data_IF_232512392718
#
_entry.id   IF_232512392718
#
_cell.length_a   1.000
_cell.length_b   1.000
_cell.length_c   1.000
_cell.angle_alpha   90.00
_cell.angle_beta   90.00
_cell.angle_gamma   90.00
#
_symmetry.space_group_name_H-M   'P 1'
#
loop_
_entity.id
_entity.type
_entity.pdbx_description
1 polymer ?
#
# COMPACT_ATOMS: atom_id res chain seq x y z
N UNK A 1 8.99 -5.91 -25.90
CA UNK A 1 10.09 -5.95 -24.53
C UNK A 1 10.36 -7.43 -24.34
N UNK A 2 11.91 -7.71 -24.22
CA UNK A 2 12.08 -8.60 -24.45
C UNK A 2 11.99 -9.50 -23.34
N UNK A 3 11.67 -10.82 -22.65
CA UNK A 3 11.40 -11.75 -21.36
C UNK A 3 12.74 -11.80 -20.92
N UNK A 4 13.79 -11.48 -21.37
CA UNK A 4 14.86 -11.02 -20.67
C UNK A 4 14.96 -9.92 -19.95
N UNK A 5 14.74 -9.17 -20.17
CA UNK A 5 14.92 -7.30 -20.22
C UNK A 5 13.82 -7.72 -19.15
N UNK A 6 12.57 -8.10 -19.26
CA UNK A 6 11.48 -8.07 -18.16
C UNK A 6 11.63 -8.78 -16.54
N UNK A 7 12.86 -10.09 -16.87
CA UNK A 7 12.74 -10.77 -15.77
C UNK A 7 14.00 -9.74 -15.26
N UNK A 8 15.06 -8.87 -15.64
CA UNK A 8 16.27 -8.18 -15.06
C UNK A 8 15.79 -6.99 -14.44
N UNK A 9 14.26 -6.67 -15.06
CA UNK A 9 13.64 -5.29 -14.17
C UNK A 9 12.92 -5.47 -13.19
N UNK A 10 12.42 -7.29 -13.41
CA UNK A 10 11.64 -7.34 -12.11
C UNK A 10 12.69 -7.80 -10.79
N UNK A 11 13.52 -8.14 -11.60
CA UNK A 11 14.71 -8.98 -10.41
C UNK A 11 15.25 -7.63 -9.98
N UNK A 12 15.45 -6.53 -10.11
CA UNK A 12 16.03 -5.40 -9.90
C UNK A 12 15.03 -4.71 -9.31
N UNK A 13 13.65 -4.47 -9.47
CA UNK A 13 12.70 -3.67 -8.72
C UNK A 13 12.42 -4.45 -7.30
N UNK A 14 12.22 -6.34 -7.02
CA UNK A 14 12.24 -7.29 -6.32
C UNK A 14 13.85 -6.97 -5.22
N UNK A 15 14.61 -6.28 -5.48
CA UNK A 15 15.78 -6.17 -4.78
C UNK A 15 15.41 -4.85 -3.90
N UNK A 16 15.23 -4.34 -4.91
CA UNK A 16 15.01 -2.57 -3.89
C UNK A 16 13.80 -2.96 -3.62
N UNK A 17 12.93 -3.76 -3.64
CA UNK A 17 11.92 -3.87 -2.74
C UNK A 17 12.11 -4.35 -1.67
N UNK A 18 12.86 -5.18 -1.23
CA UNK A 18 13.48 -5.84 -0.27
C UNK A 18 14.27 -5.00 0.40
N UNK A 19 15.13 -4.55 0.00
CA UNK A 19 16.27 -3.02 0.53
C UNK A 19 15.46 -2.49 1.26
N UNK A 20 14.04 -1.83 0.61
CA UNK A 20 13.22 -0.54 1.45
C UNK A 20 12.50 -1.15 2.57
N UNK A 21 12.10 -2.55 2.25
CA UNK A 21 11.07 -2.87 3.53
C UNK A 21 11.90 -3.35 4.49
N UNK A 22 13.75 -3.87 4.22
CA UNK A 22 14.13 -3.91 5.40
C UNK A 22 14.37 -2.85 5.78
N UNK A 23 14.52 -1.78 5.70
CA UNK A 23 15.09 -0.15 5.88
C UNK A 23 14.31 0.40 6.73
N UNK A 24 12.83 0.15 5.92
CA UNK A 24 11.41 0.16 6.81
C UNK A 24 11.45 -0.12 7.99
N UNK A 25 11.54 -1.73 8.34
CA UNK A 25 11.37 -2.41 9.41
C UNK A 25 12.57 -2.10 10.63
N UNK A 26 14.13 -2.04 10.02
CA UNK A 26 14.22 -1.45 11.15
C UNK A 26 14.32 0.12 11.44
N UNK A 27 14.11 1.20 10.44
CA UNK A 27 13.32 2.77 10.86
C UNK A 27 12.58 2.04 12.09
N UNK A 28 11.69 1.65 11.71
CA UNK A 28 9.95 1.27 12.54
C UNK A 28 10.33 0.88 13.95
N UNK A 29 11.62 -0.18 14.04
CA UNK A 29 11.64 -0.43 15.19
C UNK A 29 12.31 0.07 16.35
N UNK A 30 13.56 0.64 15.49
CA UNK A 30 14.14 1.09 16.68
C UNK A 30 14.03 2.57 16.97
N UNK A 31 13.12 3.60 16.23
CA UNK A 31 12.26 4.66 16.67
C UNK A 31 11.44 4.50 17.29
N UNK A 32 10.92 3.36 17.20
CA UNK A 32 9.66 3.05 18.23
C UNK A 32 9.70 2.65 19.37
N UNK A 33 10.89 2.41 19.99
CA UNK A 33 11.16 1.64 21.20
C UNK A 33 11.08 2.69 22.43
N UNK A 34 10.35 2.69 23.48
CA UNK A 34 11.02 3.55 24.43
C UNK A 34 11.83 4.13 24.79
N UNK A 35 12.43 5.29 25.10
CA UNK A 35 13.44 6.06 25.37
C UNK A 35 13.99 4.86 26.59
N UNK A 36 13.78 4.74 27.81
CA UNK A 36 14.54 3.92 29.04
C UNK A 36 13.66 2.55 28.96
N UNK A 37 14.70 2.12 29.41
CA UNK A 37 14.21 0.24 29.99
C UNK A 37 13.65 0.32 31.59
N UNK A 38 13.11 -0.71 31.50
CA UNK A 38 12.53 -0.84 32.74
C UNK A 38 13.11 -0.89 34.11
N UNK A 39 14.36 -0.04 33.93
CA UNK A 39 15.23 0.02 35.11
C UNK A 39 15.56 1.53 35.12
N UNK A 40 15.05 2.13 33.82
CA UNK A 40 15.49 3.82 33.71
C UNK A 40 17.26 4.38 33.35
N UNK A 41 17.61 3.02 31.96
CA UNK A 41 18.80 3.24 31.34
C UNK A 41 18.15 3.52 30.25
N UNK A 42 19.07 4.42 29.61
CA UNK A 42 18.47 4.93 27.75
C UNK A 42 18.84 3.75 26.86
N UNK A 43 18.16 3.47 26.08
CA UNK A 43 18.37 2.63 25.24
C UNK A 43 18.67 2.93 23.77
N UNK A 44 19.60 2.84 23.23
CA UNK A 44 20.18 3.47 21.87
C UNK A 44 20.58 5.22 22.00
N UNK A 45 21.08 5.47 22.70
CA UNK A 45 21.07 6.97 23.12
C UNK A 45 21.38 7.83 21.62
N UNK A 46 22.11 7.23 20.48
CA UNK A 46 22.81 7.57 19.36
C UNK A 46 21.36 7.27 18.67
N UNK A 47 20.58 6.87 18.77
CA UNK A 47 19.18 6.96 17.59
C UNK A 47 18.13 7.99 17.61
N UNK A 48 17.89 8.46 16.44
CA UNK A 48 17.04 9.89 16.66
C UNK A 48 15.38 9.01 16.67
N UNK A 49 14.97 9.58 17.63
CA UNK A 49 13.14 9.18 18.11
C UNK A 49 12.02 10.29 17.39
N UNK A 50 12.84 11.35 17.84
CA UNK A 50 12.31 12.46 17.64
C UNK A 50 12.81 13.75 16.30
N UNK A 51 11.81 14.26 15.33
CA UNK A 51 12.38 15.11 14.44
C UNK A 51 12.73 16.57 14.95
N UNK A 52 12.96 17.63 14.65
CA UNK A 52 13.17 18.51 15.50
C UNK A 52 11.94 19.19 15.71
N UNK A 53 10.99 18.69 14.80
CA UNK A 53 9.34 19.66 14.50
C UNK A 53 8.65 19.15 16.25
N UNK A 54 8.86 17.90 16.78
CA UNK A 54 8.41 17.61 17.92
C UNK A 54 9.39 17.61 19.42
N UNK A 55 8.84 18.41 20.01
CA UNK A 55 9.61 18.80 21.25
C UNK A 55 9.54 17.74 22.49
N UNK A 56 8.33 16.57 22.06
CA UNK A 56 8.05 15.90 23.26
C UNK A 56 8.15 14.01 23.31
N UNK A 57 9.30 13.64 23.32
CA UNK A 57 10.14 12.10 23.32
C UNK A 57 8.88 11.05 23.70
N UNK A 58 7.81 11.22 24.61
CA UNK A 58 7.07 9.94 24.85
C UNK A 58 5.65 9.99 23.05
N UNK A 59 5.70 11.30 22.85
CA UNK A 59 5.04 11.32 21.83
C UNK A 59 5.39 11.65 20.07
N UNK A 60 6.40 11.12 20.01
CA UNK A 60 7.58 10.98 18.82
C UNK A 60 6.46 9.99 17.98
N UNK A 61 6.17 10.28 17.09
CA UNK A 61 5.43 9.43 16.21
C UNK A 61 6.26 9.83 14.75
N UNK A 62 6.80 10.70 14.04
CA UNK A 62 7.26 10.98 12.77
C UNK A 62 8.14 10.50 12.24
N UNK A 63 9.07 9.61 12.58
CA UNK A 63 10.04 8.63 12.36
C UNK A 63 9.89 7.28 12.12
N UNK A 64 9.18 6.98 13.27
CA UNK A 64 8.44 5.38 13.11
C UNK A 64 7.64 5.38 11.87
N UNK A 65 6.37 6.19 11.64
CA UNK A 65 5.36 6.61 10.66
C UNK A 65 6.70 6.83 8.90
N UNK A 66 7.25 7.14 9.01
CA UNK A 66 8.66 7.34 8.04
C UNK A 66 8.97 5.75 7.89
N UNK A 67 9.49 5.33 8.81
CA UNK A 67 9.83 3.83 8.39
C UNK A 67 8.82 3.09 8.20
N UNK A 68 7.48 2.54 8.84
CA UNK A 68 6.26 2.53 8.03
C UNK A 68 5.75 2.63 6.76
N UNK A 69 5.97 4.53 6.32
CA UNK A 69 5.72 4.36 4.54
C UNK A 69 6.35 3.84 3.88
N UNK A 70 7.95 3.67 4.21
CA UNK A 70 9.05 3.08 3.63
C UNK A 70 9.17 1.92 3.62
N UNK A 71 8.39 0.65 4.34
CA UNK A 71 8.45 -0.47 4.57
C UNK A 71 6.92 -0.97 3.66
N UNK A 72 6.24 0.04 3.73
CA UNK A 72 4.64 -0.34 2.71
C UNK A 72 4.99 0.15 1.69
N UNK A 73 5.90 1.08 1.29
CA UNK A 73 6.08 1.14 -0.64
C UNK A 73 7.69 0.22 -1.08
N UNK A 74 8.04 0.19 -0.05
CA UNK A 74 9.01 -0.78 -0.95
C UNK A 74 8.43 -2.62 -0.56
N UNK A 75 7.00 -3.12 -0.08
CA UNK A 75 6.63 -4.18 -0.30
C UNK A 75 5.62 -4.43 -1.75
N UNK A 76 5.24 -2.99 -1.54
CA UNK A 76 4.23 -2.35 -2.90
C UNK A 76 4.79 -2.92 -4.34
N UNK A 77 6.23 -2.17 -4.33
CA UNK A 77 7.41 -2.27 -5.42
C UNK A 77 7.89 -3.80 -5.40
N UNK A 78 8.14 -4.72 -4.50
CA UNK A 78 8.61 -6.03 -4.53
C UNK A 78 7.21 -7.19 -5.05
N UNK A 79 6.08 -6.73 -4.31
CA UNK A 79 5.47 -7.43 -5.18
C UNK A 79 5.37 -7.23 -6.75
N UNK A 80 4.93 -5.81 -7.38
CA UNK A 80 4.86 -5.41 -8.33
C UNK A 80 5.55 -6.00 -9.53
N UNK A 81 6.84 -6.13 -8.98
CA UNK A 81 8.21 -6.15 -9.76
C UNK A 81 8.13 -7.81 -9.37
N UNK A 82 8.05 -8.92 -8.62
CA UNK A 82 7.77 -10.71 -9.15
C UNK A 82 6.72 -10.68 -9.73
N UNK A 83 5.23 -9.87 -9.74
CA UNK A 83 4.29 -10.35 -10.20
C UNK A 83 4.60 -10.01 -12.24
N UNK A 84 5.72 -8.66 -12.23
CA UNK A 84 5.55 -7.99 -13.49
C UNK A 84 6.89 -8.79 -14.24
N UNK A 85 7.85 -9.25 -13.23
CA UNK A 85 9.08 -10.14 -13.68
C UNK A 85 8.25 -11.57 -14.03
N UNK A 86 8.05 -12.10 -13.25
CA UNK A 86 7.81 -13.68 -13.44
C UNK A 86 6.71 -14.08 -13.78
N UNK A 87 5.01 -13.51 -13.44
CA UNK A 87 3.58 -13.87 -13.21
C UNK A 87 3.61 -13.52 -14.41
N UNK A 88 3.56 -12.02 -15.02
CA UNK A 88 3.00 -11.23 -16.00
C UNK A 88 3.62 -12.16 -17.39
N UNK A 89 2.22 -12.38 -18.27
CA UNK A 89 1.78 -12.96 -19.49
C UNK A 89 3.06 -14.35 -19.62
N UNK A 90 3.02 -15.00 -18.81
CA UNK A 90 3.29 -16.17 -18.86
C UNK A 90 2.64 -17.31 -18.62
N UNK A 91 2.77 -18.73 -19.17
CA UNK A 91 1.90 -19.48 -19.06
C UNK A 91 1.57 -19.99 -17.46
N UNK A 92 0.40 -20.54 -16.87
CA UNK A 92 0.45 -20.32 -15.69
C UNK A 92 0.29 -21.99 -15.22
N UNK A 93 1.40 -22.06 -14.59
CA UNK A 93 1.73 -23.26 -14.18
C UNK A 93 1.08 -23.51 -12.98
N UNK A 94 1.07 -24.49 -12.40
CA UNK A 94 0.37 -24.77 -10.93
C UNK A 94 1.05 -23.64 -9.86
N UNK A 95 2.46 -23.87 -9.97
CA UNK A 95 3.46 -23.03 -8.73
C UNK A 95 3.19 -21.56 -9.06
N UNK A 96 3.31 -20.93 -10.24
CA UNK A 96 2.97 -19.45 -10.54
C UNK A 96 1.73 -19.73 -10.43
N UNK A 97 0.65 -20.00 -10.67
CA UNK A 97 -0.59 -19.30 -10.28
C UNK A 97 -0.50 -20.06 -8.47
N UNK A 98 -0.39 -20.46 -7.35
CA UNK A 98 -0.16 -20.74 -6.51
C UNK A 98 0.32 -18.97 -5.56
N UNK A 99 1.35 -19.01 -6.01
CA UNK A 99 2.51 -17.53 -5.89
C UNK A 99 1.61 -16.48 -6.18
N UNK A 100 1.01 -16.49 -7.14
CA UNK A 100 0.01 -15.41 -7.77
C UNK A 100 -0.59 -14.86 -6.87
N UNK A 101 -1.90 -16.30 -6.08
CA UNK A 101 -2.89 -15.94 -5.49
C UNK A 101 -2.10 -15.70 -4.11
N UNK A 102 -0.51 -16.42 -3.01
CA UNK A 102 -0.84 -15.82 -2.36
C UNK A 102 -0.15 -14.35 -2.16
N UNK A 103 0.45 -14.07 -3.32
CA UNK A 103 0.91 -12.35 -3.46
C UNK A 103 -0.41 -11.37 -3.42
N UNK A 104 -1.44 -11.81 -4.18
CA UNK A 104 -3.03 -11.13 -4.23
C UNK A 104 -3.37 -11.53 -2.81
N UNK A 105 -3.40 -12.79 -1.59
CA UNK A 105 -4.03 -12.31 -0.47
C UNK A 105 -2.80 -11.33 0.15
N UNK A 106 -1.45 -11.59 0.22
CA UNK A 106 -0.41 -10.67 0.85
C UNK A 106 -0.66 -9.18 0.44
N UNK A 107 -1.28 -8.86 -0.50
CA UNK A 107 -1.67 -7.53 -0.93
C UNK A 107 -2.69 -6.91 -0.02
N UNK A 108 -3.98 -7.89 -0.11
CA UNK A 108 -5.27 -7.51 0.32
C UNK A 108 -5.22 -7.75 1.97
N UNK A 109 -3.62 -8.24 2.75
CA UNK A 109 -4.04 -8.59 4.14
C UNK A 109 -2.97 -7.22 4.56
N UNK A 110 -2.23 -6.73 3.55
CA UNK A 110 -1.40 -5.35 3.99
C UNK A 110 -2.57 -4.18 3.64
N UNK A 111 -3.01 -4.50 2.56
CA UNK A 111 -4.26 -3.06 2.75
C UNK A 111 -5.39 -2.96 3.36
N UNK A 112 -5.70 -3.99 4.00
CA UNK A 112 -6.74 -3.98 4.94
C UNK A 112 -6.84 -4.77 6.22
N UNK A 113 -5.96 -5.02 6.56
CA UNK A 113 -4.91 -5.57 7.47
C UNK A 113 -4.27 -4.67 7.92
N UNK A 114 -3.16 -4.30 7.77
CA UNK A 114 -2.02 -4.08 8.11
C UNK A 114 -2.41 -2.38 7.99
N UNK A 115 -2.57 -1.80 7.21
CA UNK A 115 -2.55 -0.14 7.04
C UNK A 115 -3.61 0.18 7.58
N UNK A 116 -4.86 -0.01 8.04
CA UNK A 116 -5.85 0.32 8.63
C UNK A 116 -5.42 0.33 10.53
N UNK A 117 -4.95 -0.92 10.53
CA UNK A 117 -3.96 -0.93 12.08
C UNK A 117 -3.14 -0.31 12.70
N UNK A 118 -2.18 -0.04 11.85
CA UNK A 118 -1.06 1.12 12.25
C UNK A 118 -1.66 2.47 11.99
N UNK A 119 -2.59 2.93 10.83
CA UNK A 119 -3.33 4.08 11.09
C UNK A 119 -4.01 4.35 12.88
N UNK A 120 -4.75 3.38 12.92
CA UNK A 120 -5.05 3.19 14.15
C UNK A 120 -4.73 3.32 15.43
N UNK A 121 -3.32 2.65 15.39
CA UNK A 121 -2.31 2.45 16.49
C UNK A 121 -1.83 4.04 17.09
N UNK A 122 -1.38 4.58 15.11
CA UNK A 122 -1.14 5.86 15.51
C UNK A 122 -1.68 6.95 16.07
N UNK A 123 -3.15 7.10 15.72
CA UNK A 123 -3.91 7.93 15.75
C UNK A 123 -4.98 7.75 17.56
N UNK A 124 -4.78 6.10 17.77
CA UNK A 124 -5.30 6.22 19.17
C UNK A 124 -4.21 6.28 20.21
N UNK A 125 -2.81 6.53 19.87
CA UNK A 125 -1.55 5.85 20.67
C UNK A 125 -0.89 7.56 21.05
N UNK A 126 -0.18 7.46 19.51
CA UNK A 126 0.81 9.19 20.07
C UNK A 126 0.04 9.99 19.70
N UNK A 127 -0.90 10.10 18.85
CA UNK A 127 -1.54 11.60 18.18
C UNK A 127 -2.88 11.67 19.44
N UNK A 128 -3.24 10.77 20.09
CA UNK A 128 -4.08 10.71 21.01
C UNK A 128 -5.57 11.14 20.46
N UNK A 129 -5.96 10.88 19.50
CA UNK A 129 -7.32 11.35 18.16
C UNK A 129 -8.18 10.96 19.20
N UNK A 130 -9.01 11.41 20.34
CA UNK A 130 -10.02 10.66 21.26
C UNK A 130 -11.08 11.49 21.34
N UNK A 131 -12.36 11.13 21.26
CA UNK A 131 -13.88 11.52 21.50
C UNK A 131 -13.87 12.80 22.07
N UNK A 132 -13.42 12.83 23.32
CA UNK A 132 -13.23 14.55 24.08
C UNK A 132 -12.32 15.50 23.74
N UNK A 133 -11.51 15.06 22.68
CA UNK A 133 -10.57 15.80 22.10
C UNK A 133 -11.15 16.45 20.55
N UNK A 134 -11.27 17.79 20.86
CA UNK A 134 -12.14 19.05 19.78
C UNK A 134 -11.86 19.12 18.78
N UNK A 135 -11.75 18.71 17.55
CA UNK A 135 -10.42 18.93 16.45
C UNK A 135 -10.98 20.42 15.70
N UNK A 136 -12.51 20.67 15.09
CA UNK A 136 -13.10 22.03 15.00
C UNK A 136 -14.30 22.40 15.05
N UNK A 137 -14.89 23.74 15.71
CA UNK A 137 -16.00 23.68 15.65
C UNK A 137 -16.58 24.13 14.68
N UNK A 138 -18.28 23.87 13.92
CA UNK A 138 -19.08 24.15 12.85
C UNK A 138 -19.60 25.33 13.23
N UNK A 139 -19.42 26.95 12.75
CA UNK A 139 -20.05 28.10 12.84
C UNK A 139 -21.60 27.74 13.05
N UNK A 140 -22.22 28.28 13.88
CA UNK A 140 -23.61 28.06 14.18
C UNK A 140 -24.57 28.45 13.26
N UNK A 141 -24.12 29.31 12.19
CA UNK A 141 -25.17 30.11 11.49
C UNK A 141 -25.33 28.60 10.21
N UNK A 142 -24.23 27.94 10.16
CA UNK A 142 -24.30 26.40 9.37
C UNK A 142 -25.11 25.63 10.09
N UNK A 143 -25.59 25.48 11.65
CA UNK A 143 -26.02 24.91 12.16
C UNK A 143 -27.52 25.05 12.67
N UNK A 144 -28.09 25.79 12.06
CA UNK A 144 -29.13 26.35 12.84
C UNK A 144 -29.19 26.88 14.36
N UNK A 145 -28.09 27.33 14.49
CA UNK A 145 -27.35 28.29 15.64
C UNK A 145 -27.13 27.16 16.79
N UNK A 146 -26.87 26.01 16.45
CA UNK A 146 -26.68 24.66 17.58
C UNK A 146 -24.95 24.78 17.89
N UNK A 147 -24.33 24.38 19.02
CA UNK A 147 -23.12 24.37 19.27
C UNK A 147 -22.95 22.46 18.83
N UNK A 148 -22.58 22.71 17.32
CA UNK A 148 -21.88 21.56 17.08
C UNK A 148 -20.21 21.50 16.79
N UNK A 149 -19.52 20.39 17.40
CA UNK A 149 -18.22 20.26 17.33
C UNK A 149 -17.83 18.87 16.81
N UNK A 150 -16.68 18.95 15.81
CA UNK A 150 -15.73 17.90 15.72
C UNK A 150 -15.53 17.26 16.32
N UNK A 151 -15.19 16.29 17.16
CA UNK A 151 -13.99 15.59 18.05
C UNK A 151 -12.78 14.67 16.67
N UNK A 152 -11.90 14.91 17.30
CA UNK A 152 -10.48 13.54 16.34
C UNK A 152 -10.79 12.56 16.15
N UNK A 153 -11.52 11.99 17.15
CA UNK A 153 -12.21 10.27 17.20
C UNK A 153 -13.12 10.29 16.15
N UNK A 154 -14.02 11.11 15.82
CA UNK A 154 -15.05 11.29 14.24
C UNK A 154 -13.54 11.26 13.18
N UNK A 155 -12.89 12.16 13.27
CA UNK A 155 -12.20 12.44 11.65
C UNK A 155 -11.44 11.15 12.04
N UNK A 156 -10.90 10.11 12.72
CA UNK A 156 -10.21 9.17 12.81
C UNK A 156 -10.57 7.58 12.20
N UNK A 157 -12.22 8.49 12.44
CA UNK A 157 -13.24 6.95 12.35
C UNK A 157 -13.94 7.31 10.65
N UNK A 158 -13.94 8.42 10.40
CA UNK A 158 -14.57 9.40 9.00
C UNK A 158 -13.34 8.76 7.89
N UNK A 159 -11.87 8.91 7.99
CA UNK A 159 -10.73 8.48 7.65
C UNK A 159 -10.38 7.25 7.21
N UNK A 160 -10.86 6.12 8.65
CA UNK A 160 -10.44 4.68 8.44
C UNK A 160 -11.93 4.12 7.44
N UNK A 161 -12.98 4.38 7.61
CA UNK A 161 -14.08 4.20 7.15
C UNK A 161 -13.89 4.53 5.29
N UNK A 162 -13.43 5.86 5.34
CA UNK A 162 -13.56 6.23 3.64
C UNK A 162 -12.21 5.73 2.96
N UNK A 163 -11.07 5.42 3.91
CA UNK A 163 -10.09 4.25 3.36
C UNK A 163 -10.65 3.24 2.76
N UNK A 164 -11.29 2.19 3.92
CA UNK A 164 -11.70 0.89 3.84
C UNK A 164 -12.64 0.94 2.39
N UNK A 165 -13.37 2.07 2.01
CA UNK A 165 -14.34 1.70 0.97
C UNK A 165 -13.92 2.33 -0.29
N UNK A 166 -12.71 3.22 -0.42
CA UNK A 166 -11.98 3.63 -1.22
C UNK A 166 -11.33 2.35 -2.02
N UNK A 167 -10.40 1.70 -1.19
CA UNK A 167 -9.93 0.40 -0.88
C UNK A 167 -10.31 -0.32 -1.81
N UNK A 168 -11.69 -0.83 -1.04
CA UNK A 168 -12.93 -2.02 -1.69
C UNK A 168 -12.83 -1.40 -3.13
N UNK A 169 -13.49 -0.05 -3.49
CA UNK A 169 -13.50 0.33 -4.42
C UNK A 169 -12.72 -0.09 -5.55
N UNK A 170 -10.98 0.57 -5.26
CA UNK A 170 -10.19 0.20 -6.04
C UNK A 170 -10.36 -1.05 -6.72
N UNK A 171 -9.82 -2.27 -5.60
CA UNK A 171 -10.00 -3.60 -6.08
C UNK A 171 -10.80 -4.23 -6.60
N UNK A 172 -12.10 -3.50 -6.52
CA UNK A 172 -13.15 -3.99 -7.35
C UNK A 172 -13.19 -3.65 -8.87
N UNK A 173 -12.43 -2.23 -8.80
CA UNK A 173 -11.71 -1.57 -10.55
C UNK A 173 -11.37 -2.24 -11.14
N UNK A 174 -9.86 -2.75 -10.07
CA UNK A 174 -8.86 -3.48 -10.76
C UNK A 174 -9.18 -5.12 -11.01
N UNK A 175 -10.09 -5.40 -10.56
CA UNK A 175 -10.34 -6.75 -10.39
C UNK A 175 -11.29 -6.99 -12.06
N UNK A 176 -11.94 -5.76 -12.36
CA UNK A 176 -12.94 -5.40 -13.42
C UNK A 176 -11.70 -5.29 -14.69
N UNK A 177 -11.25 -4.74 -14.70
CA UNK A 177 -9.88 -4.18 -15.75
C UNK A 177 -9.10 -4.89 -15.96
N UNK A 178 -8.57 -5.96 -15.11
CA UNK A 178 -8.19 -7.41 -14.99
C UNK A 178 -9.01 -8.33 -16.14
N UNK A 179 -10.03 -8.81 -15.86
CA UNK A 179 -11.07 -9.41 -16.31
C UNK A 179 -11.38 -8.98 -17.72
N UNK A 180 -11.51 -7.59 -18.03
CA UNK A 180 -11.93 -7.07 -19.52
C UNK A 180 -10.63 -7.21 -20.21
N UNK A 181 -9.42 -6.73 -20.30
CA UNK A 181 -7.81 -6.97 -20.57
C UNK A 181 -7.90 -8.76 -20.56
N UNK A 182 -8.33 -9.30 -19.96
CA UNK A 182 -8.03 -10.68 -20.50
C UNK A 182 -8.80 -11.31 -21.62
N UNK A 183 -10.34 -10.69 -21.43
CA UNK A 183 -11.49 -10.70 -22.75
C UNK A 183 -10.68 -10.41 -23.95
N UNK A 184 -10.29 -9.48 -23.70
CA UNK A 184 -9.40 -8.33 -25.57
C UNK A 184 -8.78 -9.50 -25.80
N UNK A 185 -7.88 -10.04 -24.95
CA UNK A 185 -6.51 -11.03 -25.27
C UNK A 185 -6.89 -12.54 -25.82
N UNK A 186 -8.19 -12.46 -25.44
CA UNK A 186 -8.72 -13.96 -26.20
C UNK A 186 -9.73 -13.91 -27.01
N UNK A 187 -9.55 -12.70 -27.44
CA UNK A 187 -10.12 -12.44 -29.46
C UNK A 187 -9.85 -12.53 -30.64
N UNK A 188 -9.96 -13.86 -31.05
CA UNK A 188 -9.39 -14.25 -32.16
C UNK A 188 -9.09 -12.90 -33.26
N UNK A 189 -8.03 -12.90 -33.75
CA UNK A 189 -7.65 -11.21 -34.55
C UNK A 189 -8.54 -11.40 -35.82
N UNK A 190 -9.56 -11.15 -35.70
CA UNK A 190 -10.14 -10.80 -37.44
C UNK A 190 -9.32 -11.38 -38.61
N UNK A 191 -9.41 -12.02 -38.72
CA UNK A 191 -8.25 -12.91 -40.56
C UNK A 191 -8.88 -12.01 -41.57
N UNK A 192 -8.19 -11.49 -41.91
CA UNK A 192 -8.50 -10.34 -42.85
C UNK A 192 -8.27 -11.14 -43.69
N UNK A 193 -9.90 -11.46 -44.76
CA UNK A 193 -10.02 -12.11 -46.04
C UNK A 193 -9.69 -11.48 -47.19
N UNK A 194 -9.04 -12.13 -47.81
CA UNK A 194 -9.15 -11.17 -49.65
C UNK A 194 -10.38 -11.57 -50.30
N UNK A 195 -10.86 -10.27 -51.13
CA UNK A 195 -11.81 -10.24 -52.01
C UNK A 195 -12.29 -11.87 -52.31
N UNK A 196 -11.80 -12.78 -52.59
CA UNK A 196 -11.99 -14.40 -52.78
C UNK A 196 -12.79 -14.96 -51.69
N UNK A 197 -12.39 -14.81 -50.28
CA UNK A 197 -12.72 -15.29 -49.60
C UNK A 197 -11.63 -16.03 -48.68
N UNK A 198 -10.55 -15.93 -49.17
CA UNK A 198 -8.96 -16.98 -48.45
C UNK A 198 -8.63 -15.91 -47.71
N UNK A 199 -8.31 -16.67 -46.18
CA UNK A 199 -7.75 -15.87 -45.56
C UNK A 199 -6.04 -15.37 -45.84
N UNK A 200 -5.76 -13.95 -45.54
CA UNK A 200 -5.26 -13.26 -46.35
C UNK A 200 -3.64 -13.90 -45.46
N UNK A 201 -2.42 -14.03 -45.81
CA UNK A 201 -0.99 -14.52 -45.18
C UNK A 201 -0.44 -13.47 -44.43
N UNK A 202 0.48 -13.13 -44.33
CA UNK A 202 1.48 -11.86 -43.81
C UNK A 202 2.25 -12.30 -44.56
N UNK A 203 2.48 -11.13 -45.60
CA UNK A 203 3.69 -11.62 -46.21
C UNK A 203 5.58 -11.71 -45.59
N UNK A 204 5.87 -12.40 -45.92
CA UNK A 204 7.32 -12.14 -45.01
C UNK A 204 8.02 -10.69 -46.37
N UNK A 205 8.29 -9.55 -45.50
CA UNK A 205 9.22 -9.33 -46.52
C UNK A 205 10.60 -8.79 -44.95
#
# INVERSE_FOLDING_TARGET
MTDHRRQRIGAIGATIGVLLVFAGVLITHFTGLPPVDAVGRDIYPWVPRCIWLESNANTCWVLPTVGQLTGFLGSQILIAAVVFGWVFDRPLTWARAAVAAFLFTLEMMIIFGIVPNEWLALTQGKLNWSGQRIAFDIPRWLVLNNRVSISFGVLKDAIAGGYAATMLGAVLVGAYQAQEWSKRRGQPKPTTTSVYGRPLVKGTK
#
